data_IF_954178719591
#
_entry.id   IF_954178719591
#
_cell.length_a   1.000
_cell.length_b   1.000
_cell.length_c   1.000
_cell.angle_alpha   90.00
_cell.angle_beta   90.00
_cell.angle_gamma   90.00
#
_symmetry.space_group_name_H-M   'P 1'
#
loop_
_entity.id
_entity.type
_entity.pdbx_description
1 polymer ?
#
# COMPACT_ATOMS: atom_id res chain seq x y z
N UNK A 1 13.57 28.17 -11.19
CA UNK A 1 13.52 26.55 -10.73
C UNK A 1 12.89 25.74 -12.22
N UNK A 2 14.03 24.81 -12.13
CA UNK A 2 13.47 23.77 -13.50
C UNK A 2 12.52 22.47 -13.71
N UNK A 3 11.59 22.75 -12.27
CA UNK A 3 10.51 21.74 -12.48
C UNK A 3 9.40 22.30 -10.83
N UNK A 4 7.93 22.33 -11.23
CA UNK A 4 7.07 22.57 -10.63
C UNK A 4 7.36 21.80 -8.90
N UNK A 5 7.99 20.54 -9.01
CA UNK A 5 8.71 19.66 -7.83
C UNK A 5 9.30 20.02 -7.02
N UNK A 6 10.17 21.26 -7.35
CA UNK A 6 11.56 22.19 -6.53
C UNK A 6 11.12 23.21 -6.13
N UNK A 7 9.77 23.58 -6.32
CA UNK A 7 9.34 24.77 -5.81
C UNK A 7 8.73 24.89 -4.15
N UNK A 8 9.12 25.79 -3.40
CA UNK A 8 8.93 26.18 -2.50
C UNK A 8 7.95 27.37 -1.41
N UNK A 9 7.25 27.24 -0.77
CA UNK A 9 6.50 29.16 -0.40
C UNK A 9 7.86 29.34 0.23
N UNK A 10 8.62 28.84 0.81
CA UNK A 10 9.44 29.51 1.90
C UNK A 10 10.34 30.59 1.14
N UNK A 11 10.60 30.13 -0.23
CA UNK A 11 11.49 31.24 -1.27
C UNK A 11 10.77 32.28 -1.60
N UNK A 12 9.37 32.33 -1.67
CA UNK A 12 8.43 33.19 -2.08
C UNK A 12 8.06 34.47 -0.87
N UNK A 13 7.98 33.63 0.03
CA UNK A 13 8.00 34.33 1.46
C UNK A 13 9.24 35.36 2.06
N UNK A 14 10.37 34.47 1.77
CA UNK A 14 11.93 35.52 1.60
C UNK A 14 11.72 36.46 0.64
N UNK A 15 11.35 36.39 -0.52
CA UNK A 15 11.66 36.97 -1.78
C UNK A 15 10.35 38.53 -1.12
N UNK A 16 9.41 38.29 -0.30
CA UNK A 16 8.26 39.26 0.19
C UNK A 16 9.34 40.24 1.19
N UNK A 17 10.02 39.50 1.81
CA UNK A 17 10.45 40.20 3.13
C UNK A 17 11.27 41.16 2.83
N UNK A 18 12.39 40.43 1.63
CA UNK A 18 13.25 40.98 0.80
C UNK A 18 13.03 42.66 0.47
N UNK A 19 11.78 42.69 -0.47
CA UNK A 19 11.09 43.74 -1.48
C UNK A 19 10.81 44.43 -0.26
N UNK A 20 9.59 44.51 0.97
CA UNK A 20 9.23 45.11 1.78
C UNK A 20 10.30 45.78 2.52
N UNK A 21 11.39 45.21 3.07
CA UNK A 21 12.70 45.88 3.39
C UNK A 21 13.61 46.78 2.30
N UNK A 22 13.51 46.16 1.55
CA UNK A 22 14.13 46.86 0.44
C UNK A 22 13.12 48.78 0.55
N UNK A 23 12.02 48.14 -0.02
CA UNK A 23 11.20 49.36 -0.16
C UNK A 23 10.65 50.21 0.87
N UNK A 24 11.25 49.63 2.03
CA UNK A 24 11.00 50.59 3.50
C UNK A 24 12.18 51.32 3.44
N UNK A 25 13.30 50.30 3.59
CA UNK A 25 14.85 51.62 2.77
C UNK A 25 14.87 52.58 2.52
N UNK A 26 14.20 52.49 0.85
CA UNK A 26 14.53 53.61 -0.33
C UNK A 26 13.41 54.52 0.11
N UNK A 27 12.40 54.21 0.61
CA UNK A 27 11.46 54.76 0.42
C UNK A 27 12.01 56.56 1.28
N UNK A 28 11.49 57.62 0.74
CA UNK A 28 12.43 58.62 2.00
C UNK A 28 11.41 59.22 2.75
N UNK A 29 10.37 58.68 2.60
CA UNK A 29 9.32 59.51 3.38
C UNK A 29 9.50 60.93 4.07
N UNK A 30 9.14 61.11 5.11
CA UNK A 30 9.59 62.83 5.24
C UNK A 30 10.95 63.50 5.09
N UNK A 31 11.99 62.53 4.48
CA UNK A 31 12.92 63.05 4.29
C UNK A 31 13.09 63.82 2.65
N UNK A 32 12.17 63.58 1.87
CA UNK A 32 11.93 63.94 0.62
C UNK A 32 11.39 65.36 0.68
N UNK A 33 12.24 65.98 -0.41
CA UNK A 33 12.44 67.44 -0.47
C UNK A 33 10.77 67.91 -1.58
N UNK A 34 10.32 69.10 -1.72
CA UNK A 34 9.13 69.28 -2.29
C UNK A 34 7.98 69.77 -2.16
N UNK A 35 6.72 69.49 -3.10
CA UNK A 35 5.27 69.98 -2.40
C UNK A 35 5.11 69.12 -1.08
N UNK A 36 4.25 69.78 -0.37
CA UNK A 36 4.01 69.58 0.74
C UNK A 36 2.85 68.25 0.88
N UNK A 37 2.26 67.54 -0.31
CA UNK A 37 1.25 66.45 -0.75
C UNK A 37 2.13 65.42 -1.09
N UNK A 38 3.18 65.65 -2.03
CA UNK A 38 4.47 64.44 -2.28
C UNK A 38 5.16 63.91 -1.31
N UNK A 39 5.26 65.10 -0.32
CA UNK A 39 6.32 64.39 1.13
C UNK A 39 4.85 63.79 1.85
N UNK A 40 3.60 64.01 2.15
CA UNK A 40 2.80 62.97 2.59
C UNK A 40 2.42 61.74 2.08
N UNK A 41 2.26 61.62 0.71
CA UNK A 41 2.42 60.56 -0.43
C UNK A 41 3.82 59.99 0.11
N UNK A 42 4.52 60.16 0.47
CA UNK A 42 6.02 59.37 0.67
C UNK A 42 6.10 58.90 2.21
N UNK A 43 5.16 59.90 3.20
CA UNK A 43 5.20 59.38 4.38
C UNK A 43 4.77 58.24 4.24
N UNK A 44 2.91 58.39 3.86
CA UNK A 44 2.31 57.17 3.44
C UNK A 44 2.60 56.31 2.52
N UNK A 45 3.43 56.00 1.98
CA UNK A 45 4.22 54.99 1.30
C UNK A 45 4.92 54.33 2.34
N UNK A 46 5.85 55.27 3.05
CA UNK A 46 6.95 54.81 3.67
C UNK A 46 6.24 53.82 5.19
N UNK A 47 5.07 54.56 5.76
CA UNK A 47 3.78 53.64 6.97
C UNK A 47 3.80 52.66 6.33
N UNK A 48 2.98 52.74 4.97
CA UNK A 48 2.26 51.30 4.43
C UNK A 48 3.42 49.74 4.09
N UNK A 49 4.32 50.51 3.64
CA UNK A 49 5.79 49.56 3.92
C UNK A 49 6.37 48.71 5.02
N UNK A 50 6.27 49.43 6.06
CA UNK A 50 6.47 48.93 7.37
C UNK A 50 5.66 48.46 7.92
N UNK A 51 4.15 48.73 7.70
CA UNK A 51 3.05 47.71 8.05
C UNK A 51 3.57 45.94 7.47
N UNK A 52 3.70 46.47 5.82
CA UNK A 52 3.53 45.29 5.21
C UNK A 52 5.03 44.29 5.28
N UNK A 53 5.64 44.94 5.60
CA UNK A 53 7.05 44.59 6.06
C UNK A 53 6.94 43.34 7.85
N UNK A 54 5.81 44.19 8.68
CA UNK A 54 5.61 43.48 9.94
C UNK A 54 4.95 42.56 9.61
N UNK A 55 3.98 42.65 8.57
CA UNK A 55 2.92 41.57 8.13
C UNK A 55 3.12 40.87 7.57
N UNK A 56 3.98 40.59 6.66
CA UNK A 56 4.52 39.11 5.95
C UNK A 56 5.81 38.83 6.98
N UNK A 57 6.86 39.31 7.50
CA UNK A 57 7.74 39.00 8.77
C UNK A 57 7.12 37.66 9.79
N UNK A 58 5.93 38.26 10.13
CA UNK A 58 4.53 37.15 10.50
C UNK A 58 4.64 35.70 9.66
N UNK A 59 4.66 35.52 8.69
CA UNK A 59 4.48 34.24 7.83
C UNK A 59 5.49 33.43 8.16
N UNK A 60 4.86 32.51 7.88
CA UNK A 60 5.70 30.95 7.96
C UNK A 60 5.87 30.18 7.27
N UNK A 61 6.93 29.10 6.98
CA UNK A 61 6.31 27.84 6.12
C UNK A 61 7.73 26.87 6.81
N UNK A 62 6.68 25.84 7.08
CA UNK A 62 7.79 24.76 8.25
C UNK A 62 7.32 23.64 6.92
N UNK A 63 8.21 21.95 7.20
CA UNK A 63 7.86 21.04 7.07
C UNK A 63 6.72 20.24 7.65
N UNK A 64 5.72 19.08 7.41
CA UNK A 64 5.27 18.26 8.49
C UNK A 64 5.88 16.65 8.31
N UNK A 65 5.57 15.86 8.97
CA UNK A 65 6.67 14.57 9.06
C UNK A 65 6.39 13.81 7.94
N UNK A 66 5.43 14.34 6.67
CA UNK A 66 5.21 13.97 5.74
C UNK A 66 5.79 14.43 4.41
N UNK A 67 6.71 15.27 4.93
CA UNK A 67 7.23 16.28 3.80
C UNK A 67 6.40 17.12 3.15
N UNK A 68 5.26 17.56 3.72
CA UNK A 68 4.19 18.14 3.13
C UNK A 68 4.81 20.00 3.73
N UNK A 69 4.81 21.08 3.16
CA UNK A 69 4.28 22.11 3.49
C UNK A 69 3.44 22.50 4.41
N UNK A 70 3.54 23.36 5.72
CA UNK A 70 2.66 23.90 6.47
C UNK A 70 3.13 25.51 6.22
N UNK A 71 2.23 26.13 5.55
CA UNK A 71 2.47 27.46 5.07
C UNK A 71 1.28 28.66 5.29
N UNK A 72 1.63 29.40 6.43
CA UNK A 72 1.17 30.71 7.06
C UNK A 72 1.55 31.91 6.07
N UNK A 73 0.92 32.48 5.17
CA UNK A 73 0.86 33.19 4.70
C UNK A 73 0.64 34.44 4.89
N UNK A 74 0.48 35.76 5.03
CA UNK A 74 -0.34 37.03 5.50
C UNK A 74 -0.73 37.76 4.53
N UNK A 75 -2.14 37.65 4.42
CA UNK A 75 -2.34 38.70 3.47
C UNK A 75 -2.77 40.13 3.92
N UNK A 76 -2.26 40.77 3.02
CA UNK A 76 -1.64 42.77 3.20
C UNK A 76 -2.94 43.36 3.34
N UNK A 77 -3.04 44.54 3.53
CA UNK A 77 -4.44 45.42 3.72
C UNK A 77 -4.97 46.09 2.10
N UNK A 78 -5.85 45.16 1.84
CA UNK A 78 -6.37 46.39 0.18
C UNK A 78 -6.92 47.66 0.94
N UNK A 79 -6.83 49.22 -0.17
CA UNK A 79 -7.71 50.24 0.42
C UNK A 79 -7.83 50.40 1.78
N UNK A 80 -8.76 51.16 1.55
CA UNK A 80 -9.05 51.85 2.75
C UNK A 80 -9.55 50.96 4.03
N UNK A 81 -10.52 50.78 3.80
CA UNK A 81 -11.63 49.79 4.65
C UNK A 81 -10.29 48.37 5.64
N UNK A 82 -9.52 47.99 4.86
CA UNK A 82 -8.90 47.27 4.98
C UNK A 82 -7.80 47.60 6.64
N UNK A 83 -7.80 48.49 5.81
CA UNK A 83 -5.93 49.26 6.36
C UNK A 83 -7.11 49.96 8.27
N UNK A 84 -8.25 50.27 7.88
CA UNK A 84 -8.75 50.77 9.39
C UNK A 84 -8.92 49.56 9.98
N UNK A 85 -8.69 48.30 9.54
CA UNK A 85 -8.46 46.82 10.44
C UNK A 85 -7.21 46.53 10.89
N UNK A 86 -6.05 47.78 10.58
CA UNK A 86 -4.53 47.71 10.99
C UNK A 86 -4.37 48.73 12.35
N UNK A 87 -3.16 48.33 12.65
CA UNK A 87 -2.52 49.38 13.52
C UNK A 87 -2.30 50.71 12.71
N UNK A 88 -2.13 50.71 11.32
CA UNK A 88 -1.86 51.68 10.62
C UNK A 88 -3.34 53.03 11.02
N UNK A 89 -4.19 52.76 11.44
CA UNK A 89 -5.32 53.34 11.78
C UNK A 89 -5.58 54.15 13.16
N UNK A 90 -4.63 53.24 14.11
CA UNK A 90 -5.08 53.49 15.28
C UNK A 90 -3.72 54.46 15.97
N UNK A 91 -3.16 53.61 15.77
CA UNK A 91 -1.14 54.56 16.27
C UNK A 91 -1.52 55.52 15.76
N UNK A 92 -0.87 56.37 16.64
CA UNK A 92 -0.58 57.92 17.19
C UNK A 92 0.81 58.23 16.79
N UNK A 93 1.19 57.73 15.46
CA UNK A 93 2.13 58.24 15.01
C UNK A 93 2.34 59.52 14.05
N UNK A 94 1.41 60.55 14.28
CA UNK A 94 1.38 61.64 12.88
C UNK A 94 1.16 62.86 14.21
N UNK A 95 2.27 64.07 13.46
CA UNK A 95 1.96 65.23 14.29
C UNK A 95 1.13 65.90 14.31
N UNK A 96 0.76 66.51 15.63
CA UNK A 96 -1.14 67.45 15.47
C UNK A 96 0.01 68.74 15.94
N UNK A 97 -0.81 69.73 15.22
CA UNK A 97 -0.81 71.31 15.68
C UNK A 97 -1.83 71.84 16.56
N UNK A 98 -1.78 73.02 17.17
CA UNK A 98 -3.07 73.51 17.41
C UNK A 98 -2.58 74.72 16.64
N UNK A 99 -3.53 75.77 16.76
CA UNK A 99 -4.08 77.42 15.80
C UNK A 99 -5.07 77.81 15.88
N UNK A 100 -5.05 78.87 15.34
CA UNK A 100 -6.37 79.49 15.04
C UNK A 100 -7.79 79.04 14.36
N UNK A 101 -7.02 77.73 13.20
CA UNK A 101 -8.18 76.73 12.96
C UNK A 101 -8.27 75.25 13.71
N UNK A 102 -8.32 75.28 14.75
CA UNK A 102 -8.39 74.40 15.60
C UNK A 102 -7.06 73.42 15.42
N UNK A 103 -7.31 71.94 16.22
CA UNK A 103 -5.78 71.26 16.16
C UNK A 103 -6.12 70.40 14.58
N UNK A 104 -5.26 70.45 13.98
CA UNK A 104 -4.96 69.73 12.68
C UNK A 104 -4.01 68.65 12.54
N UNK A 105 -3.84 67.50 12.31
CA UNK A 105 -3.37 66.12 11.59
C UNK A 105 -2.27 66.53 10.26
N UNK A 106 -0.81 66.09 10.55
CA UNK A 106 -0.13 66.30 9.79
C UNK A 106 0.55 64.60 9.27
N UNK A 107 1.32 64.72 8.08
CA UNK A 107 2.12 63.51 8.03
C UNK A 107 3.42 63.29 8.58
N UNK A 108 3.75 64.98 8.30
CA UNK A 108 6.06 64.74 9.26
C UNK A 108 5.92 66.35 10.21
N UNK A 109 6.78 66.76 10.78
CA UNK A 109 7.54 67.51 12.11
C UNK A 109 7.73 68.78 11.21
N UNK A 110 7.98 68.64 9.63
CA UNK A 110 8.44 69.39 8.62
C UNK A 110 7.53 69.89 8.01
N UNK A 111 6.30 69.53 7.95
CA UNK A 111 4.77 70.09 7.27
C UNK A 111 4.99 71.89 7.61
N UNK A 112 4.83 72.70 6.47
CA UNK A 112 4.66 73.77 6.75
C UNK A 112 3.61 74.35 7.80
N UNK A 113 2.29 73.53 7.57
CA UNK A 113 1.25 73.77 8.06
C UNK A 113 1.43 73.61 9.70
N UNK A 114 2.21 72.49 9.68
CA UNK A 114 2.76 71.97 11.37
C UNK A 114 3.78 73.57 11.96
N UNK A 115 4.81 74.03 11.20
CA UNK A 115 5.65 74.67 11.86
C UNK A 115 4.77 76.23 11.92
N UNK A 116 4.10 76.48 11.18
CA UNK A 116 2.81 77.65 11.41
C UNK A 116 2.36 77.22 12.77
N UNK A 117 1.60 76.44 13.21
CA UNK A 117 1.17 75.90 14.45
C UNK A 117 1.59 75.74 15.87
N UNK A 118 1.06 75.52 16.80
CA UNK A 118 1.91 74.72 18.13
C UNK A 118 2.16 73.73 18.29
N UNK A 119 2.86 72.88 18.88
CA UNK A 119 2.75 71.31 18.42
C UNK A 119 2.23 71.16 19.81
N UNK A 120 0.74 70.24 19.50
CA UNK A 120 -0.28 69.24 20.12
C UNK A 120 -0.26 67.84 20.67
N UNK A 121 1.01 67.06 20.19
CA UNK A 121 1.55 65.97 20.31
C UNK A 121 1.62 65.18 19.18
N UNK A 122 1.24 63.94 19.41
CA UNK A 122 0.88 62.60 18.09
C UNK A 122 -0.23 62.27 18.24
N UNK A 123 -1.43 62.14 17.17
CA UNK A 123 -2.47 61.60 16.56
C UNK A 123 -2.16 60.76 15.56
N UNK A 124 -3.83 59.71 15.61
CA UNK A 124 -3.80 58.76 14.90
C UNK A 124 -4.47 59.00 13.72
N UNK A 125 -4.90 58.34 12.51
CA UNK A 125 -5.88 58.64 11.39
C UNK A 125 -7.68 58.14 11.96
N UNK A 126 -7.41 57.03 13.00
CA UNK A 126 -8.94 57.18 13.77
C UNK A 126 -9.48 58.36 14.07
N UNK A 127 -8.61 59.14 15.35
CA UNK A 127 -8.72 60.55 15.85
C UNK A 127 -8.88 61.45 15.00
N UNK A 128 -8.84 60.98 13.32
CA UNK A 128 -9.01 62.20 12.42
C UNK A 128 -10.62 62.02 11.64
N UNK A 129 -10.71 60.61 12.02
CA UNK A 129 -12.20 60.81 11.36
C UNK A 129 -13.03 60.20 12.47
N UNK A 130 -12.54 60.32 13.78
CA UNK A 130 -13.65 60.83 14.76
C UNK A 130 -13.66 62.38 15.34
N UNK A 131 -13.11 63.12 14.30
CA UNK A 131 -12.84 64.68 14.74
C UNK A 131 -12.49 65.31 16.03
N UNK A 132 -11.46 64.55 16.45
CA UNK A 132 -10.29 64.97 18.01
C UNK A 132 -9.60 66.29 17.03
N UNK A 133 -9.22 65.99 15.65
CA UNK A 133 -8.40 67.24 15.05
C UNK A 133 -9.08 67.34 13.40
N UNK A 134 -8.59 68.32 12.93
CA UNK A 134 -9.09 68.23 11.33
C UNK A 134 -7.73 68.11 10.30
N UNK A 135 -8.12 67.44 9.14
CA UNK A 135 -7.12 67.42 8.00
C UNK A 135 -6.42 69.02 7.72
N UNK A 136 -4.80 69.26 7.94
CA UNK A 136 -4.08 69.77 7.54
C UNK A 136 -4.44 69.85 5.74
N UNK A 137 -4.98 71.49 5.64
CA UNK A 137 -4.98 71.99 3.95
C UNK A 137 -4.23 72.05 3.20
N UNK A 138 -2.51 71.98 4.26
CA UNK A 138 -0.79 72.26 3.00
C UNK A 138 -0.62 70.54 2.67
N UNK A 139 -0.48 69.39 3.80
CA UNK A 139 -0.03 68.61 3.27
C UNK A 139 -1.51 67.43 2.83
N UNK A 140 -2.65 67.80 3.42
CA UNK A 140 -3.61 66.91 3.28
C UNK A 140 -3.68 65.48 3.83
N UNK A 141 -2.96 65.07 4.12
CA UNK A 141 -2.79 63.66 5.07
C UNK A 141 -4.16 63.40 5.59
N UNK A 142 -4.61 62.08 5.10
CA UNK A 142 -5.94 61.75 5.71
C UNK A 142 -6.05 59.85 5.52
N UNK A 143 -7.04 59.63 6.05
CA UNK A 143 -7.32 58.22 5.60
C UNK A 143 -7.06 57.67 4.13
N UNK A 144 -7.15 58.39 3.40
CA UNK A 144 -7.62 58.43 1.45
C UNK A 144 -5.91 58.40 1.24
N UNK A 145 -4.32 58.92 2.04
CA UNK A 145 -3.37 59.01 1.94
C UNK A 145 -3.08 57.32 1.77
N UNK A 146 -2.85 56.76 2.89
CA UNK A 146 -2.72 55.19 3.06
C UNK A 146 -3.95 54.16 2.40
N UNK A 147 -5.31 54.87 2.06
CA UNK A 147 -5.59 53.93 1.26
C UNK A 147 -5.68 54.16 -0.54
N UNK A 148 -4.79 55.14 -0.88
CA UNK A 148 -4.61 55.16 -2.23
C UNK A 148 -3.22 53.86 -2.18
N UNK A 149 -2.30 54.43 -1.45
CA UNK A 149 -0.87 52.95 -1.77
C UNK A 149 -1.18 51.88 -1.24
N UNK A 150 -2.19 51.94 -0.53
CA UNK A 150 -3.13 50.17 -0.02
C UNK A 150 -3.89 49.84 -1.26
N UNK A 151 -4.12 50.06 -2.12
CA UNK A 151 -4.49 49.96 -3.58
C UNK A 151 -3.92 49.82 -4.10
N UNK A 152 -3.61 48.69 -4.60
CA UNK A 152 -2.45 48.14 -5.53
C UNK A 152 -3.01 48.66 -7.00
N UNK A 153 -1.62 49.56 -7.78
CA UNK A 153 -1.64 49.74 -8.71
C UNK A 153 -2.87 49.95 -10.07
N UNK A 154 -4.57 50.29 -9.64
CA UNK A 154 -5.73 49.28 -10.26
C UNK A 154 -5.52 49.97 -11.80
N UNK A 155 -5.04 49.40 -12.88
CA UNK A 155 -5.01 49.13 -13.76
C UNK A 155 -4.56 48.04 -14.69
N UNK A 156 -3.27 47.45 -14.17
CA UNK A 156 -2.66 46.39 -14.96
C UNK A 156 -2.31 45.07 -13.61
N UNK A 157 -2.98 43.72 -14.84
CA UNK A 157 -2.42 42.71 -13.74
C UNK A 157 -0.58 42.57 -13.45
N UNK A 158 -0.06 43.64 -12.87
CA UNK A 158 1.65 43.98 -12.90
C UNK A 158 1.88 44.15 -11.32
N UNK A 159 3.16 43.73 -11.05
CA UNK A 159 3.83 44.25 -9.65
C UNK A 159 3.55 43.34 -8.31
N UNK A 160 4.25 43.90 -7.59
CA UNK A 160 4.97 42.61 -6.64
C UNK A 160 3.64 42.42 -5.73
N UNK A 161 2.76 43.04 -5.52
CA UNK A 161 1.47 43.10 -4.27
C UNK A 161 0.34 41.99 -5.41
N UNK A 162 0.46 42.20 -6.55
CA UNK A 162 -0.47 41.27 -7.47
C UNK A 162 -0.22 40.07 -6.80
N UNK A 163 1.16 39.82 -7.09
CA UNK A 163 1.73 37.99 -7.68
C UNK A 163 1.88 37.86 -5.76
N UNK A 164 2.22 38.92 -5.34
CA UNK A 164 2.16 38.09 -3.89
C UNK A 164 0.83 37.65 -3.12
N UNK A 165 -0.62 38.38 -3.50
CA UNK A 165 -1.30 38.00 -2.96
C UNK A 165 -1.56 36.57 -3.99
N UNK A 166 -1.71 36.86 -5.25
CA UNK A 166 -1.56 35.19 -5.76
C UNK A 166 -1.06 34.04 -4.94
N UNK A 167 0.31 34.19 -4.90
CA UNK A 167 0.74 32.92 -3.83
C UNK A 167 0.24 32.72 -2.95
N UNK A 168 -0.35 33.92 -2.39
CA UNK A 168 -1.09 33.21 -0.73
C UNK A 168 -2.28 32.81 -1.15
N UNK A 169 -3.02 32.74 -2.21
CA UNK A 169 -3.81 32.33 -2.48
C UNK A 169 -3.70 31.04 -2.48
N UNK A 170 -3.02 30.89 -3.46
CA UNK A 170 -2.44 29.31 -3.86
C UNK A 170 -1.80 29.11 -2.76
N UNK A 171 -1.45 29.10 -1.56
CA UNK A 171 -1.07 28.92 -0.63
C UNK A 171 -2.10 28.21 0.02
N UNK A 172 -3.15 28.70 0.00
CA UNK A 172 -4.79 28.05 0.89
C UNK A 172 -5.24 27.13 0.23
N UNK A 173 -4.94 27.23 -1.52
CA UNK A 173 -5.72 26.03 -2.31
C UNK A 173 -4.95 24.83 -1.79
N UNK A 174 -3.00 25.04 -1.79
CA UNK A 174 -2.54 24.03 -1.48
C UNK A 174 -3.00 23.79 -0.11
N UNK A 175 -3.01 24.62 0.76
CA UNK A 175 -3.22 23.97 2.23
C UNK A 175 -4.53 22.99 2.37
N UNK A 176 -5.49 23.52 2.12
CA UNK A 176 -6.97 22.63 1.84
C UNK A 176 -6.49 21.43 0.75
N UNK A 177 -5.96 21.23 -0.11
CA UNK A 177 -5.65 20.25 -0.74
C UNK A 177 -4.93 19.23 0.08
N UNK A 178 -3.77 19.47 0.52
CA UNK A 178 -3.33 18.89 1.96
C UNK A 178 -4.08 18.23 2.54
N UNK A 179 -4.95 18.98 3.49
CA UNK A 179 -5.78 18.51 4.63
C UNK A 179 -6.90 17.64 3.84
N UNK A 180 -7.62 17.62 2.64
CA UNK A 180 -7.94 16.59 1.79
C UNK A 180 -7.40 14.87 1.70
N UNK A 181 -6.35 15.79 1.12
CA UNK A 181 -4.86 14.37 1.02
C UNK A 181 -5.14 13.18 2.09
N UNK A 182 -4.75 14.07 3.45
CA UNK A 182 -4.87 13.45 4.57
C UNK A 182 -6.20 12.54 4.79
N UNK A 183 -6.84 13.29 4.83
CA UNK A 183 -8.37 12.72 5.43
C UNK A 183 -8.74 11.34 4.47
N UNK A 184 -8.37 11.44 3.01
CA UNK A 184 -8.48 10.37 2.30
C UNK A 184 -7.53 9.63 2.61
N UNK A 185 -6.15 9.42 3.06
CA UNK A 185 -5.02 8.68 3.33
C UNK A 185 -5.50 8.04 4.70
N UNK A 186 -6.03 8.73 6.01
CA UNK A 186 -6.17 8.13 7.20
C UNK A 186 -7.71 7.02 6.87
N UNK A 187 -8.41 7.42 5.77
CA UNK A 187 -9.87 6.60 5.26
C UNK A 187 -9.46 5.21 4.66
N UNK A 188 -8.12 5.33 3.66
CA UNK A 188 -7.70 3.75 3.33
C UNK A 188 -6.82 3.35 4.39
N UNK A 189 -6.29 3.76 5.05
CA UNK A 189 -5.76 3.29 6.24
C UNK A 189 -6.56 1.95 7.15
N UNK A 190 -7.99 3.03 7.52
CA UNK A 190 -8.87 2.38 8.23
C UNK A 190 -9.00 1.09 7.50
N UNK A 191 -9.52 1.55 6.05
CA UNK A 191 -10.49 0.45 5.62
C UNK A 191 -9.22 -0.55 4.85
N UNK A 192 -8.23 -0.50 5.19
CA UNK A 192 -7.02 -1.33 4.57
C UNK A 192 -6.56 -2.45 6.20
N UNK A 193 -6.51 -1.54 7.37
CA UNK A 193 -6.72 -2.03 8.67
C UNK A 193 -7.44 -3.10 8.70
N UNK A 194 -8.61 -2.68 8.80
CA UNK A 194 -10.32 -3.59 8.76
C UNK A 194 -10.64 -4.62 7.97
N UNK A 195 -9.98 -4.30 7.12
CA UNK A 195 -9.79 -5.78 6.12
C UNK A 195 -8.78 -6.77 6.55
N UNK A 196 -7.27 -6.65 6.74
CA UNK A 196 -6.39 -7.23 6.99
C UNK A 196 -7.06 -7.60 8.92
N UNK A 197 -7.91 -7.28 9.46
CA UNK A 197 -8.18 -7.37 10.67
C UNK A 197 -9.05 -8.78 10.35
N UNK A 198 -10.19 -8.66 9.02
CA UNK A 198 -11.30 -9.19 8.65
C UNK A 198 -10.74 -11.00 8.38
N UNK A 199 -9.77 -10.48 7.55
CA UNK A 199 -8.54 -11.56 7.15
C UNK A 199 -7.64 -12.36 7.83
N UNK A 200 -7.56 -11.91 9.14
CA UNK A 200 -6.67 -12.64 10.08
C UNK A 200 -7.84 -13.23 10.57
N UNK A 201 -8.76 -13.17 10.75
CA UNK A 201 -10.09 -13.74 11.46
C UNK A 201 -10.58 -14.91 10.20
N UNK A 202 -10.53 -14.76 9.16
CA UNK A 202 -10.75 -15.47 8.10
C UNK A 202 -10.14 -16.65 8.14
N UNK A 203 -8.09 -16.48 8.25
CA UNK A 203 -7.33 -17.67 8.10
C UNK A 203 -7.06 -17.70 9.54
N UNK A 204 -7.22 -17.51 10.92
CA UNK A 204 -7.49 -17.77 12.30
C UNK A 204 -8.36 -18.83 12.03
N UNK A 205 -9.58 -18.62 11.67
CA UNK A 205 -11.19 -19.48 11.64
C UNK A 205 -10.53 -21.00 10.75
N UNK A 206 -9.45 -20.71 9.49
CA UNK A 206 -9.50 -21.62 9.32
C UNK A 206 -7.91 -22.58 9.23
N UNK A 207 -7.09 -21.82 10.43
CA UNK A 207 -5.85 -22.46 10.95
C UNK A 207 -6.39 -23.34 11.87
N UNK A 208 -5.99 -24.88 11.84
CA UNK A 208 -6.23 -25.83 12.12
C UNK A 208 -7.34 -26.60 11.52
N UNK A 209 -8.02 -26.62 10.44
CA UNK A 209 -9.39 -27.21 9.50
C UNK A 209 -8.65 -28.03 8.76
N UNK A 210 -7.18 -28.21 8.62
CA UNK A 210 -6.40 -29.33 7.65
C UNK A 210 -6.87 -30.71 7.58
N UNK A 211 -7.52 -31.46 6.43
CA UNK A 211 -8.17 -32.39 6.61
C UNK A 211 -6.74 -32.79 5.85
N UNK A 212 -6.06 -33.82 6.52
CA UNK A 212 -4.82 -35.10 6.24
C UNK A 212 -5.93 -36.10 5.79
N UNK A 213 -6.45 -35.89 4.35
CA UNK A 213 -6.60 -37.25 4.11
C UNK A 213 -5.92 -38.02 3.84
N UNK A 214 -5.58 -39.44 4.38
CA UNK A 214 -5.02 -40.22 3.98
C UNK A 214 -6.20 -41.83 3.33
N UNK A 215 -5.69 -41.32 1.76
CA UNK A 215 -7.02 -42.60 1.35
C UNK A 215 -6.05 -43.66 0.86
N UNK A 216 -7.08 -44.73 1.16
CA UNK A 216 -6.29 -46.18 1.14
C UNK A 216 -6.01 -46.09 -0.61
N UNK A 217 -4.80 -46.94 -0.54
CA UNK A 217 -3.86 -46.93 -1.88
C UNK A 217 -3.02 -45.90 -1.62
N UNK A 218 -2.72 -45.26 -0.84
CA UNK A 218 -1.93 -44.05 -0.88
C UNK A 218 -0.43 -44.19 -0.65
N UNK A 219 0.13 -45.46 -1.02
CA UNK A 219 1.31 -45.97 -0.96
C UNK A 219 1.57 -46.82 -2.44
N UNK A 220 0.48 -47.08 -3.26
CA UNK A 220 0.44 -47.50 -4.63
C UNK A 220 -0.30 -48.96 -4.52
N UNK A 221 -0.74 -49.91 -4.92
CA UNK A 221 -1.40 -50.84 -5.58
C UNK A 221 -0.99 -52.36 -5.90
N UNK A 222 -1.30 -52.95 -5.44
CA UNK A 222 -0.23 -54.21 -5.55
C UNK A 222 -2.04 -55.07 -6.24
N UNK A 223 -1.39 -55.83 -7.24
CA UNK A 223 -2.31 -56.60 -7.92
C UNK A 223 -1.31 -58.20 -8.10
N UNK A 224 -2.23 -59.10 -7.44
CA UNK A 224 -2.34 -60.50 -7.34
C UNK A 224 -2.42 -61.50 -8.40
N UNK A 225 -2.13 -62.05 -8.83
CA UNK A 225 -2.72 -63.40 -9.66
C UNK A 225 -2.16 -64.62 -8.98
N UNK A 226 -2.81 -65.15 -8.72
CA UNK A 226 -2.23 -66.61 -8.39
C UNK A 226 -3.14 -67.87 -9.11
N UNK A 227 -2.09 -68.72 -9.60
CA UNK A 227 -2.37 -70.30 -10.41
C UNK A 227 -2.11 -71.58 -9.57
N UNK A 228 -3.12 -71.77 -9.20
CA UNK A 228 -2.67 -73.17 -8.56
C UNK A 228 -1.98 -74.15 -9.31
N UNK A 229 -1.90 -75.29 -8.78
CA UNK A 229 -1.14 -76.19 -9.03
C UNK A 229 -1.23 -76.78 -9.97
N UNK A 230 -0.84 -77.24 -11.41
CA UNK A 230 -0.37 -77.80 -12.29
C UNK A 230 0.49 -78.76 -13.05
N UNK A 231 -0.58 -80.07 -13.72
CA UNK A 231 0.59 -80.69 -13.93
C UNK A 231 0.72 -80.52 -15.26
N UNK A 232 2.00 -80.20 -15.61
CA UNK A 232 2.63 -79.55 -17.46
C UNK A 232 3.44 -81.31 -17.13
N UNK A 233 2.71 -81.82 -18.84
CA UNK A 233 3.42 -82.36 -19.77
C UNK A 233 4.24 -81.75 -20.89
N UNK A 234 5.22 -81.61 -20.55
CA UNK A 234 6.20 -81.51 -22.07
C UNK A 234 6.01 -82.20 -22.72
N UNK A 235 5.56 -82.28 -23.86
CA UNK A 235 4.91 -83.17 -25.04
C UNK A 235 6.32 -84.26 -25.18
N UNK A 236 5.83 -85.39 -25.15
CA UNK A 236 7.00 -87.01 -25.72
C UNK A 236 8.06 -86.28 -26.18
N UNK A 237 9.40 -86.54 -25.41
CA UNK A 237 10.22 -88.20 -25.90
C UNK A 237 10.88 -88.71 -24.62
N UNK A 238 11.18 -90.14 -23.90
CA UNK A 238 12.19 -90.73 -23.76
C UNK A 238 12.46 -90.55 -21.64
N UNK A 239 12.01 -89.29 -21.35
CA UNK A 239 12.11 -89.28 -19.54
C UNK A 239 10.54 -88.77 -19.29
N UNK A 240 9.33 -89.93 -19.27
CA UNK A 240 8.48 -89.31 -18.31
C UNK A 240 8.15 -88.60 -17.06
N UNK A 241 9.17 -87.48 -16.72
CA UNK A 241 8.65 -86.97 -15.47
C UNK A 241 7.82 -85.90 -15.68
N UNK A 242 7.01 -86.44 -14.99
CA UNK A 242 5.97 -85.70 -14.78
C UNK A 242 6.47 -84.52 -13.77
N UNK A 243 6.35 -83.31 -14.51
CA UNK A 243 6.86 -82.18 -13.32
C UNK A 243 5.70 -81.54 -12.39
N UNK A 244 5.51 -82.22 -11.50
CA UNK A 244 4.18 -80.99 -11.13
C UNK A 244 4.51 -79.83 -11.23
N UNK A 245 4.04 -78.85 -11.41
CA UNK A 245 3.85 -77.23 -11.08
C UNK A 245 3.49 -76.95 -10.01
N UNK A 246 4.03 -76.35 -8.86
CA UNK A 246 3.14 -76.15 -7.44
C UNK A 246 2.39 -74.94 -7.90
N UNK A 247 1.83 -74.29 -7.29
CA UNK A 247 0.99 -72.96 -6.97
C UNK A 247 2.18 -72.03 -7.43
N UNK A 248 1.97 -71.09 -8.47
CA UNK A 248 2.56 -70.13 -8.82
C UNK A 248 1.76 -68.58 -8.37
N UNK A 249 2.49 -67.72 -8.06
CA UNK A 249 1.97 -66.23 -7.98
C UNK A 249 2.77 -65.34 -9.05
N UNK A 250 2.09 -64.69 -9.35
CA UNK A 250 2.76 -63.26 -10.00
C UNK A 250 1.88 -61.90 -9.17
N UNK A 251 3.12 -61.26 -9.26
CA UNK A 251 2.95 -59.76 -8.52
C UNK A 251 3.26 -58.73 -9.09
N UNK A 252 2.44 -57.07 -9.54
CA UNK A 252 2.73 -55.86 -10.08
C UNK A 252 2.01 -54.83 -9.34
N UNK A 253 2.99 -54.16 -8.95
CA UNK A 253 2.18 -52.99 -8.55
C UNK A 253 2.79 -51.81 -9.10
N UNK A 254 2.13 -50.52 -8.82
CA UNK A 254 1.83 -49.25 -9.47
C UNK A 254 2.22 -48.18 -8.45
N UNK A 255 2.73 -47.01 -8.17
CA UNK A 255 2.62 -46.13 -7.39
C UNK A 255 2.11 -44.55 -8.28
N UNK A 256 1.99 -43.80 -7.74
CA UNK A 256 1.59 -42.26 -8.16
C UNK A 256 3.03 -41.90 -7.77
N UNK A 257 4.00 -41.36 -8.95
CA UNK A 257 5.32 -40.46 -8.76
C UNK A 257 5.00 -38.77 -9.52
N UNK A 258 5.78 -38.20 -9.20
CA UNK A 258 5.94 -36.50 -9.97
C UNK A 258 5.56 -36.42 -11.06
N UNK A 259 4.59 -35.63 -11.63
CA UNK A 259 4.72 -35.61 -12.80
C UNK A 259 4.95 -34.46 -13.42
N UNK A 260 6.89 -34.32 -13.89
CA UNK A 260 7.17 -33.07 -14.27
C UNK A 260 6.74 -32.50 -15.59
N UNK A 261 5.72 -33.01 -16.11
CA UNK A 261 5.43 -32.42 -17.62
C UNK A 261 4.21 -31.72 -17.36
N UNK A 262 3.36 -31.58 -16.16
CA UNK A 262 2.49 -30.58 -15.74
C UNK A 262 2.64 -29.68 -14.99
N UNK A 263 2.65 -28.25 -15.54
CA UNK A 263 3.16 -26.79 -14.90
C UNK A 263 1.70 -26.92 -13.79
N UNK A 264 2.28 -26.43 -12.45
CA UNK A 264 1.52 -25.85 -11.52
C UNK A 264 0.65 -25.19 -12.02
N UNK A 265 1.02 -24.41 -12.78
CA UNK A 265 0.02 -22.97 -13.05
C UNK A 265 -1.51 -23.75 -13.80
N UNK A 266 -1.05 -24.42 -14.58
CA UNK A 266 -2.59 -25.18 -15.46
C UNK A 266 -3.40 -25.60 -14.64
N UNK A 267 -3.06 -26.35 -13.74
CA UNK A 267 -4.18 -26.68 -11.89
C UNK A 267 -4.57 -25.35 -11.80
N UNK A 268 -3.80 -24.28 -12.13
CA UNK A 268 -4.74 -23.19 -11.18
C UNK A 268 -5.50 -22.05 -11.65
N UNK A 269 -5.13 -21.97 -13.10
CA UNK A 269 -5.99 -21.65 -14.22
C UNK A 269 -7.23 -21.82 -13.66
N UNK A 270 -8.04 -22.89 -14.31
CA UNK A 270 -9.31 -23.48 -13.29
C UNK A 270 -9.73 -23.25 -12.60
N UNK A 271 -8.83 -22.73 -10.81
CA UNK A 271 -9.64 -22.48 -10.17
C UNK A 271 -9.60 -20.64 -10.16
N UNK A 272 -8.81 -20.08 -10.41
CA UNK A 272 -8.77 -18.69 -10.85
C UNK A 272 -9.38 -18.16 -11.17
N UNK A 273 -9.93 -18.48 -12.25
CA UNK A 273 -11.59 -18.42 -13.67
C UNK A 273 -12.72 -18.37 -12.45
N UNK A 274 -13.01 -19.40 -11.66
CA UNK A 274 -13.96 -19.66 -10.68
C UNK A 274 -14.19 -18.65 -9.51
N UNK A 275 -12.88 -17.92 -9.08
CA UNK A 275 -13.05 -17.35 -7.68
C UNK A 275 -13.04 -15.97 -7.78
N UNK A 276 -12.89 -15.48 -9.15
CA UNK A 276 -13.48 -13.45 -9.09
C UNK A 276 -14.15 -13.74 -9.83
N UNK A 277 -15.27 -13.23 -9.18
CA UNK A 277 -16.47 -12.18 -9.78
C UNK A 277 -16.16 -10.97 -10.22
N UNK A 278 -16.50 -11.03 -11.51
CA UNK A 278 -16.50 -9.78 -12.65
C UNK A 278 -17.15 -8.34 -11.69
N UNK A 279 -17.98 -8.56 -11.17
CA UNK A 279 -19.00 -7.52 -10.52
C UNK A 279 -18.91 -6.29 -9.66
N UNK A 280 -18.08 -7.13 -8.66
CA UNK A 280 -16.91 -6.24 -7.26
C UNK A 280 -16.52 -5.00 -8.02
N UNK A 281 -16.15 -4.59 -9.00
CA UNK A 281 -14.92 -3.53 -9.59
C UNK A 281 -15.43 -2.66 -10.30
N UNK A 282 -15.69 -1.53 -9.20
CA UNK A 282 -16.20 -0.07 -9.94
C UNK A 282 -15.52 0.95 -9.53
N UNK A 283 -14.00 1.02 -8.68
CA UNK A 283 -13.45 2.02 -8.62
C UNK A 283 -11.97 1.49 -8.51
N UNK A 284 -10.91 2.44 -9.60
CA UNK A 284 -9.53 2.47 -9.88
C UNK A 284 -8.30 2.27 -8.44
N UNK A 285 -8.86 2.56 -7.20
CA UNK A 285 -8.14 2.29 -6.47
C UNK A 285 -8.44 0.73 -5.75
N UNK A 286 -9.88 0.49 -5.46
CA UNK A 286 -10.19 -0.92 -5.18
C UNK A 286 -9.67 -1.69 -5.66
N UNK A 287 -10.23 -1.76 -7.05
CA UNK A 287 -9.42 -2.94 -8.18
C UNK A 287 -8.13 -3.04 -8.13
N UNK A 288 -7.13 -2.30 -7.34
CA UNK A 288 -5.97 -2.34 -7.64
C UNK A 288 -4.99 -3.24 -6.39
N UNK A 289 -5.70 -2.52 -5.31
CA UNK A 289 -6.12 -3.43 -3.97
C UNK A 289 -6.14 -4.88 -4.01
N UNK A 290 -7.07 -4.82 -4.44
CA UNK A 290 -7.94 -6.61 -4.87
C UNK A 290 -7.50 -7.64 -5.94
N UNK A 291 -6.99 -6.33 -7.24
CA UNK A 291 -5.94 -7.75 -7.85
C UNK A 291 -4.17 -7.60 -7.16
N UNK A 292 -3.81 -6.73 -6.19
CA UNK A 292 -2.74 -7.23 -5.74
C UNK A 292 -2.76 -8.37 -4.98
N UNK A 293 -4.08 -8.31 -3.73
CA UNK A 293 -4.50 -9.31 -2.97
C UNK A 293 -4.75 -10.65 -3.67
N UNK A 294 -5.19 -10.44 -4.63
CA UNK A 294 -6.31 -11.85 -5.64
C UNK A 294 -4.39 -12.75 -6.08
N UNK A 295 -3.36 -11.94 -6.30
CA UNK A 295 -2.54 -12.00 -7.12
C UNK A 295 -1.32 -12.65 -6.14
N UNK A 296 -1.38 -12.50 -4.50
CA UNK A 296 -0.75 -12.73 -3.44
C UNK A 296 -1.57 -14.36 -3.26
N UNK A 297 -2.54 -14.19 -3.27
CA UNK A 297 -3.45 -15.67 -2.93
C UNK A 297 -3.22 -16.50 -4.00
N UNK A 298 -3.44 -15.98 -5.40
CA UNK A 298 -2.44 -17.27 -6.72
C UNK A 298 -1.09 -17.65 -6.17
N UNK A 299 -0.03 -16.09 -5.73
CA UNK A 299 0.95 -16.75 -5.88
C UNK A 299 1.26 -17.48 -4.50
N UNK A 300 0.36 -17.65 -3.15
CA UNK A 300 0.63 -18.35 -1.71
C UNK A 300 0.12 -19.97 -2.63
N UNK A 301 -0.63 -19.85 -3.22
CA UNK A 301 -1.13 -20.99 -4.23
C UNK A 301 0.12 -21.98 -5.32
N UNK A 302 0.35 -21.19 -5.80
CA UNK A 302 2.26 -21.53 -6.37
C UNK A 302 3.48 -21.74 -5.35
N UNK A 303 3.56 -21.41 -4.32
CA UNK A 303 4.34 -21.60 -3.10
C UNK A 303 5.19 -20.66 -2.68
N UNK A 304 5.90 -20.33 -1.90
CA UNK A 304 6.47 -19.76 -0.63
C UNK A 304 7.49 -18.93 -0.72
N UNK A 305 8.40 -19.16 -1.95
CA UNK A 305 9.42 -18.31 -2.53
C UNK A 305 9.06 -17.33 -3.63
N UNK A 306 7.81 -17.36 -4.27
CA UNK A 306 7.13 -16.85 -4.89
C UNK A 306 6.07 -15.41 -4.36
N UNK A 307 5.83 -15.38 -2.78
CA UNK A 307 4.28 -14.48 -2.30
C UNK A 307 5.09 -13.21 -2.50
N UNK A 308 5.72 -12.71 -1.65
CA UNK A 308 6.44 -11.80 -1.41
C UNK A 308 7.10 -11.00 -2.54
N UNK A 309 7.63 -11.85 -3.40
CA UNK A 309 7.99 -10.65 -4.80
C UNK A 309 6.58 -10.46 -5.69
N UNK A 310 5.55 -11.26 -6.13
CA UNK A 310 4.50 -11.43 -6.55
C UNK A 310 3.83 -10.11 -5.96
N UNK A 311 4.06 -9.90 -4.30
CA UNK A 311 2.92 -8.79 -3.83
C UNK A 311 4.18 -7.63 -3.53
N UNK A 312 5.13 -7.65 -3.54
CA UNK A 312 6.19 -6.64 -3.93
C UNK A 312 5.78 -5.73 -5.11
N UNK A 313 5.72 -6.68 -6.16
CA UNK A 313 6.14 -6.02 -7.43
C UNK A 313 4.43 -5.71 -7.81
N UNK A 314 3.41 -6.02 -7.29
CA UNK A 314 2.04 -5.32 -7.42
C UNK A 314 1.98 -4.17 -6.87
N UNK A 315 2.10 -4.36 -5.20
CA UNK A 315 1.81 -3.21 -4.43
C UNK A 315 3.24 -1.99 -5.01
N UNK A 316 4.04 -2.62 -5.87
CA UNK A 316 4.85 -1.24 -6.77
C UNK A 316 4.57 -0.89 -7.81
N UNK A 317 3.79 -1.18 -8.12
CA UNK A 317 3.11 -0.62 -9.40
C UNK A 317 2.11 -0.05 -8.77
N UNK A 318 1.04 0.37 -8.10
CA UNK A 318 0.41 1.20 -7.27
C UNK A 318 0.64 2.78 -7.62
N UNK A 319 0.30 3.47 -8.46
CA UNK A 319 1.20 4.70 -8.24
C UNK A 319 0.95 6.00 -7.44
N UNK A 320 0.68 5.38 -6.02
CA UNK A 320 1.26 5.79 -4.90
C UNK A 320 2.01 7.10 -4.59
N UNK A 321 1.64 8.10 -4.53
CA UNK A 321 3.04 9.46 -4.16
C UNK A 321 2.62 8.94 -2.70
N UNK A 322 3.91 8.33 -2.44
CA UNK A 322 4.98 8.37 -1.02
C UNK A 322 4.94 6.81 -1.11
N UNK A 323 6.29 6.67 -0.35
CA UNK A 323 6.69 5.33 -0.30
C UNK A 323 6.43 4.53 1.16
N UNK A 324 5.63 4.59 1.65
CA UNK A 324 5.35 4.57 2.83
C UNK A 324 4.14 3.23 3.18
N UNK A 325 3.04 3.38 2.38
CA UNK A 325 2.17 2.90 2.20
C UNK A 325 1.82 1.50 1.82
N UNK A 326 2.71 1.57 0.70
CA UNK A 326 3.03 -0.15 0.30
C UNK A 326 3.81 -0.76 0.85
N UNK A 327 4.75 -0.43 1.85
CA UNK A 327 5.91 -1.20 2.77
C UNK A 327 4.98 -1.65 3.89
N UNK A 328 3.93 -0.95 4.24
CA UNK A 328 2.89 -1.04 5.60
C UNK A 328 2.00 -2.21 4.81
N UNK A 329 1.43 -2.09 4.03
CA UNK A 329 0.38 -3.23 3.49
C UNK A 329 0.97 -4.87 2.80
N UNK A 330 2.64 -4.48 2.64
CA UNK A 330 3.71 -5.65 2.40
C UNK A 330 3.62 -6.32 3.76
N UNK A 331 4.23 -5.48 4.81
CA UNK A 331 4.44 -6.08 6.09
C UNK A 331 3.21 -6.94 6.75
N UNK A 332 2.00 -6.24 6.56
CA UNK A 332 0.83 -6.05 7.37
C UNK A 332 0.00 -7.52 6.65
N UNK A 333 0.45 -7.65 5.57
CA UNK A 333 -0.20 -9.51 4.92
C UNK A 333 0.96 -10.12 4.82
N UNK A 334 2.53 -10.32 4.78
CA UNK A 334 3.31 -10.90 5.31
C UNK A 334 3.46 -11.63 6.94
N UNK A 335 3.07 -11.02 7.84
CA UNK A 335 2.59 -10.71 9.58
C UNK A 335 1.46 -11.89 8.98
N UNK A 336 0.15 -12.20 8.91
CA UNK A 336 -0.69 -12.04 9.01
C UNK A 336 -0.32 -13.71 8.28
N UNK A 337 0.36 -13.94 7.48
CA UNK A 337 -0.02 -15.11 6.94
C UNK A 337 0.99 -16.23 7.33
N UNK A 338 2.52 -15.64 8.41
CA UNK A 338 3.19 -16.40 8.73
C UNK A 338 2.42 -17.11 10.22
N UNK A 339 1.61 -15.79 11.01
CA UNK A 339 0.71 -16.09 12.05
C UNK A 339 -0.04 -16.90 12.23
N UNK A 340 -0.29 -17.56 11.10
CA UNK A 340 -1.33 -18.61 10.57
C UNK A 340 -0.36 -19.92 10.57
N UNK A 341 0.99 -20.03 10.25
CA UNK A 341 1.19 -21.35 10.44
C UNK A 341 1.20 -22.14 8.85
N UNK A 342 0.33 -21.11 7.61
CA UNK A 342 0.54 -21.63 6.69
C UNK A 342 1.41 -22.36 5.57
N UNK A 343 1.50 -23.61 5.90
CA UNK A 343 2.12 -23.92 4.67
C UNK A 343 1.31 -24.54 3.64
N UNK A 344 2.52 -24.22 2.15
CA UNK A 344 1.55 -24.23 1.21
C UNK A 344 1.21 -25.77 0.74
N UNK A 345 -0.35 -25.96 -0.16
CA UNK A 345 -0.93 -27.32 -0.40
C UNK A 345 0.31 -27.85 -1.53
N UNK A 346 0.60 -29.03 -1.00
CA UNK A 346 1.37 -30.18 -2.04
C UNK A 346 0.37 -30.32 -3.38
N UNK A 347 0.78 -29.18 -4.27
CA UNK A 347 0.27 -29.34 -5.69
C UNK A 347 0.73 -30.05 -6.74
N UNK A 348 1.38 -30.90 -6.01
CA UNK A 348 2.41 -31.86 -7.06
C UNK A 348 1.37 -32.88 -8.02
N UNK A 349 1.23 -32.33 -9.31
CA UNK A 349 0.53 -33.24 -10.28
C UNK A 349 1.51 -34.85 -10.42
N UNK A 350 0.34 -36.06 -10.17
CA UNK A 350 1.13 -37.14 -9.77
C UNK A 350 0.65 -38.18 -10.87
N UNK A 351 1.75 -38.97 -11.79
CA UNK A 351 0.93 -40.17 -12.61
C UNK A 351 1.19 -41.38 -12.08
N UNK A 352 0.46 -42.52 -12.89
CA UNK A 352 0.45 -44.00 -12.18
C UNK A 352 2.18 -44.62 -13.29
N UNK A 353 2.96 -44.71 -12.23
CA UNK A 353 4.22 -45.16 -12.55
C UNK A 353 4.31 -46.93 -12.26
N UNK A 354 5.09 -47.99 -13.06
CA UNK A 354 4.85 -49.24 -12.01
C UNK A 354 6.18 -48.90 -11.46
N UNK A 355 6.17 -50.08 -10.59
CA UNK A 355 7.59 -49.78 -9.39
C UNK A 355 7.69 -51.01 -8.83
N UNK A 356 8.56 -51.69 -8.19
CA UNK A 356 8.66 -52.59 -7.54
C UNK A 356 7.68 -52.95 -6.08
N UNK A 357 6.99 -54.19 -6.54
CA UNK A 357 5.79 -54.64 -5.01
C UNK A 357 6.56 -54.37 -4.08
N UNK A 358 7.94 -54.86 -3.75
CA UNK A 358 8.52 -54.75 -2.27
C UNK A 358 8.22 -53.00 -2.12
N UNK A 359 8.52 -52.07 -2.95
CA UNK A 359 8.65 -50.84 -2.33
C UNK A 359 7.06 -50.29 -1.96
N UNK A 360 6.15 -50.52 -2.90
CA UNK A 360 4.61 -50.46 -2.19
C UNK A 360 4.23 -50.86 -1.13
N UNK A 361 4.67 -52.64 -1.04
CA UNK A 361 4.69 -53.40 0.61
C UNK A 361 5.07 -52.92 1.86
N UNK A 362 5.92 -52.33 1.92
CA UNK A 362 7.35 -51.58 2.60
C UNK A 362 7.00 -50.62 3.11
N UNK A 363 6.32 -49.49 2.34
CA UNK A 363 5.35 -48.34 2.40
C UNK A 363 4.43 -48.38 3.23
N UNK A 364 3.90 -48.99 3.27
CA UNK A 364 2.49 -49.67 3.97
C UNK A 364 2.55 -50.18 5.37
N UNK A 365 3.59 -51.04 5.16
CA UNK A 365 3.55 -52.05 6.06
C UNK A 365 2.70 -52.63 7.19
N UNK A 366 1.46 -52.93 6.65
CA UNK A 366 0.39 -53.52 6.62
C UNK A 366 0.23 -55.19 7.25
N UNK A 367 -0.13 -55.97 7.71
CA UNK A 367 0.14 -57.40 8.05
C UNK A 367 0.30 -58.14 6.86
N UNK A 368 -0.96 -58.00 5.79
CA UNK A 368 -1.03 -58.81 4.55
C UNK A 368 0.63 -58.27 3.87
N UNK A 369 1.17 -56.49 3.45
CA UNK A 369 1.91 -56.07 2.51
C UNK A 369 3.10 -56.89 3.55
N UNK A 370 3.58 -57.25 4.59
CA UNK A 370 4.08 -57.59 4.95
C UNK A 370 4.43 -59.70 5.30
N UNK A 371 3.14 -60.54 4.84
CA UNK A 371 2.88 -61.83 4.50
C UNK A 371 3.34 -61.64 2.71
N UNK A 372 3.31 -60.46 1.96
CA UNK A 372 3.60 -60.70 0.71
C UNK A 372 5.26 -60.58 0.53
N UNK A 373 5.72 -59.60 1.49
CA UNK A 373 7.26 -59.22 1.18
C UNK A 373 7.85 -60.90 1.90
N UNK A 374 7.68 -61.62 2.63
CA UNK A 374 8.01 -62.40 3.27
C UNK A 374 8.30 -63.74 2.32
N UNK A 375 6.39 -63.78 1.65
CA UNK A 375 6.93 -64.73 0.16
C UNK A 375 7.75 -64.24 -0.49
N UNK A 376 8.04 -63.13 -1.12
CA UNK A 376 8.90 -62.31 -2.03
C UNK A 376 9.79 -63.35 -1.68
N UNK A 377 10.24 -62.55 -0.16
CA UNK A 377 12.05 -62.88 0.42
C UNK A 377 11.84 -64.45 -0.09
N UNK A 378 11.65 -65.05 0.38
CA UNK A 378 11.19 -66.52 0.62
C UNK A 378 11.48 -66.87 -1.14
N UNK A 379 10.76 -66.31 -1.84
CA UNK A 379 10.75 -67.30 -3.37
C UNK A 379 11.74 -66.64 -3.85
N UNK A 380 12.73 -65.50 -3.62
CA UNK A 380 13.76 -65.01 -4.16
C UNK A 380 15.04 -66.17 -3.49
N UNK A 381 14.79 -66.36 -2.13
CA UNK A 381 15.84 -67.97 -1.73
C UNK A 381 15.48 -69.04 -1.91
N UNK A 382 14.81 -68.62 -2.06
CA UNK A 382 13.71 -70.24 -2.83
C UNK A 382 14.43 -70.68 -4.63
N UNK A 383 14.47 -69.34 -5.17
CA UNK A 383 15.20 -69.44 -6.47
C UNK A 383 16.54 -70.07 -6.64
N UNK A 384 16.83 -69.66 -5.74
CA UNK A 384 18.52 -70.89 -5.16
C UNK A 384 18.03 -72.08 -4.50
N UNK A 385 17.51 -72.75 -4.11
CA UNK A 385 17.58 -73.28 -3.32
C UNK A 385 15.92 -74.12 -2.89
N UNK A 386 16.16 -75.27 -3.77
CA UNK A 386 14.63 -76.23 -3.74
C UNK A 386 13.99 -76.65 -2.35
N UNK A 387 13.04 -75.60 -2.19
CA UNK A 387 12.22 -75.87 -0.72
C UNK A 387 10.86 -75.91 -1.12
N UNK A 388 10.04 -76.70 -0.98
CA UNK A 388 8.46 -76.66 -1.16
C UNK A 388 8.28 -76.22 -0.26
N UNK A 389 7.43 -75.15 0.42
CA UNK A 389 6.30 -74.93 0.89
C UNK A 389 5.44 -73.52 0.82
N UNK A 390 5.06 -73.53 -0.60
CA UNK A 390 4.62 -72.18 -0.89
C UNK A 390 3.01 -72.16 -0.13
N UNK A 391 2.42 -73.54 0.46
CA UNK A 391 1.40 -73.67 1.20
C UNK A 391 1.40 -72.99 2.61
N UNK A 392 2.18 -71.96 2.98
CA UNK A 392 2.41 -71.36 4.02
C UNK A 392 2.16 -69.92 3.68
N UNK A 393 2.11 -69.41 2.76
CA UNK A 393 2.25 -68.31 1.76
C UNK A 393 0.66 -68.38 1.68
N UNK A 394 -0.04 -69.54 1.00
CA UNK A 394 -1.21 -69.47 -0.01
C UNK A 394 -2.79 -69.65 1.79
N UNK A 395 -2.01 -70.15 2.87
CA UNK A 395 -2.35 -69.80 3.98
C UNK A 395 -2.79 -68.52 4.68
N UNK A 396 -1.77 -68.15 4.71
CA UNK A 396 -1.56 -66.73 5.11
C UNK A 396 -2.34 -65.62 4.26
N UNK A 397 -2.62 -65.85 2.56
CA UNK A 397 -3.33 -65.59 1.99
C UNK A 397 -4.78 -65.25 1.89
N UNK A 398 -5.04 -67.07 2.43
CA UNK A 398 -6.49 -67.24 2.69
C UNK A 398 -6.98 -66.79 4.29
N UNK A 399 -6.11 -66.72 5.33
CA UNK A 399 -6.25 -65.93 6.32
C UNK A 399 -6.82 -64.34 6.38
N UNK A 400 -6.53 -63.88 5.31
CA UNK A 400 -6.95 -62.03 4.91
C UNK A 400 -7.89 -62.33 4.32
N UNK A 401 -9.07 -61.64 4.69
CA UNK A 401 -10.22 -61.94 3.69
C UNK A 401 -9.50 -60.93 2.48
N UNK A 402 -9.60 -61.04 1.75
CA UNK A 402 -9.30 -60.54 0.51
C UNK A 402 -10.87 -60.71 -0.42
N UNK A 403 -11.74 -60.02 0.12
CA UNK A 403 -13.18 -60.54 -0.55
C UNK A 403 -13.25 -61.34 -1.64
N UNK A 404 -13.66 -62.22 -1.05
CA UNK A 404 -14.62 -62.94 -2.07
C UNK A 404 -14.49 -63.09 -3.60
N UNK A 405 -13.69 -63.35 -4.70
CA UNK A 405 -14.01 -63.14 -6.17
C UNK A 405 -14.68 -64.30 -6.17
N UNK A 406 -16.05 -63.99 -6.74
CA UNK A 406 -16.98 -65.21 -7.26
C UNK A 406 -16.27 -66.57 -7.83
N UNK A 407 -17.03 -67.93 -7.11
CA UNK A 407 -16.63 -69.12 -7.94
C UNK A 407 -17.33 -69.47 -8.95
N UNK A 408 -16.51 -68.97 -10.41
CA UNK A 408 -16.91 -69.51 -11.52
C UNK A 408 -15.74 -70.52 -12.31
N UNK A 409 -16.23 -71.74 -12.06
CA UNK A 409 -15.61 -72.84 -12.54
C UNK A 409 -15.13 -73.11 -13.87
N UNK A 410 -13.27 -72.75 -13.44
CA UNK A 410 -12.58 -73.13 -14.74
C UNK A 410 -10.98 -72.69 -14.11
N UNK A 411 -10.06 -74.39 -14.41
CA UNK A 411 -8.75 -73.98 -13.69
C UNK A 411 -8.09 -72.48 -13.03
N UNK A 412 -7.78 -72.78 -11.74
CA UNK A 412 -8.25 -71.28 -11.11
C UNK A 412 -7.04 -70.49 -11.58
N UNK A 413 -7.74 -69.16 -12.31
CA UNK A 413 -6.66 -68.25 -11.97
C UNK A 413 -7.47 -67.04 -10.68
N UNK A 414 -7.01 -66.69 -9.76
CA UNK A 414 -7.54 -65.75 -9.11
C UNK A 414 -7.01 -64.61 -9.36
N UNK A 415 -7.75 -63.40 -9.77
CA UNK A 415 -7.29 -62.01 -9.19
C UNK A 415 -7.42 -60.95 -8.54
N UNK A 416 -6.80 -60.71 -7.83
CA UNK A 416 -6.65 -59.81 -6.49
C UNK A 416 -6.28 -58.64 -6.59
N UNK A 417 -7.42 -57.21 -6.58
CA UNK A 417 -6.34 -55.99 -6.38
C UNK A 417 -6.63 -56.17 -5.07
N UNK A 418 -5.52 -55.44 -4.35
CA UNK A 418 -5.65 -54.91 -3.24
C UNK A 418 -5.12 -53.66 -3.39
N UNK A 419 -6.13 -52.43 -2.78
CA UNK A 419 -5.81 -51.26 -2.34
C UNK A 419 -5.56 -51.13 -1.20
N UNK A 420 -4.08 -51.24 -0.93
CA UNK A 420 -3.41 -51.13 0.46
C UNK A 420 -4.31 -49.86 1.25
N UNK A 421 -4.83 -50.74 2.35
CA UNK A 421 -5.25 -49.92 3.52
C UNK A 421 -4.39 -49.92 4.59
N UNK A 422 -4.41 -48.60 5.12
CA UNK A 422 -4.17 -48.15 6.53
C UNK A 422 -4.97 -47.20 7.13
#
# INVERSE_FOLDING_TARGET
FSSPQTWSFSVALARAKAYYRTRYQQEEGAALQGDPKEVSQSVARKAYYRYALEEVSKGEVSEDDSGAERVELKRLARGGDQVRKTFLYTERAYPVSSGEGGARLHSWEGCPGYVAGSPAGRGSLEGLEQGLYGECPVCGFAMRSLGRVAVPSTAIESGFEHHYLAVVEASQDYSDAVSKLQESRSKLEEAASSMQESFKKGLGSLAGARLNVQPPGRYGCVVIVVAGSAVASIGESFVGQRTELGTRMALSAATLADDPAVDQAEVLQGIGERLIPLEALTGGMAKTLFGAWGSALAAYSSGVEGVGAAVDSVLGSIPLVGTELSSWVGEGFSSAVEACNLQPAELRALKPVLCSTAAVLEADGGSVSQGLLKAKQGAEYASQVSLGDLSQVLELLESVDVGNPDASGAESLVLATLSLVA
#
